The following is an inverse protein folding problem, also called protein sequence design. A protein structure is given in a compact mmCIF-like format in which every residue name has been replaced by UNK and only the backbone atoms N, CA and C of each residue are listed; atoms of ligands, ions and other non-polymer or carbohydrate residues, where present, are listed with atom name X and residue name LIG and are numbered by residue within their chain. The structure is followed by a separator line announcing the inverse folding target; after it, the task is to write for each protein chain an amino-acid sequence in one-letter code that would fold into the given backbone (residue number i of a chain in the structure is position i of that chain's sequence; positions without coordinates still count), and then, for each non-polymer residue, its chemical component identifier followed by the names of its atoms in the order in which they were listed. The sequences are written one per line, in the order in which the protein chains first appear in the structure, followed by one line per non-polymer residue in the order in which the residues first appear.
data_IF_415389594257
#
_entry.id   IF_415389594257
#
_cell.length_a   1.000
_cell.length_b   1.000
_cell.length_c   1.000
_cell.angle_alpha   90.00
_cell.angle_beta   90.00
_cell.angle_gamma   90.00
#
_symmetry.space_group_name_H-M   'P 1'
#
loop_
_entity.id
_entity.type
_entity.pdbx_description
1 polymer ?
#
# COMPACT_ATOMS: atom_id res chain seq x y z
N UNK A 1 -34.71 18.28 34.67
CA UNK A 1 -35.99 17.97 34.69
C UNK A 1 -36.38 18.85 35.43
N UNK A 2 -37.83 18.94 35.25
CA UNK A 2 -38.75 19.83 36.07
C UNK A 2 -39.98 19.25 37.64
N UNK A 3 -39.75 19.88 38.92
CA UNK A 3 -41.14 18.87 39.34
C UNK A 3 -42.15 20.31 39.54
N UNK A 4 -43.41 19.78 39.39
CA UNK A 4 -44.56 21.10 39.60
C UNK A 4 -45.19 20.75 40.95
N UNK A 5 -45.51 21.45 41.69
CA UNK A 5 -46.19 21.90 42.92
C UNK A 5 -47.67 21.79 42.50
N UNK A 6 -49.03 20.35 42.50
CA UNK A 6 -49.71 21.80 42.12
C UNK A 6 -51.03 21.16 42.99
N UNK A 7 -52.14 22.21 43.27
CA UNK A 7 -52.95 22.25 44.67
C UNK A 7 -54.09 21.61 44.13
N UNK A 8 -54.99 20.82 44.51
CA UNK A 8 -56.37 20.50 43.99
C UNK A 8 -57.46 19.98 45.20
N UNK A 9 -58.46 20.79 45.34
CA UNK A 9 -58.99 21.80 44.13
C UNK A 9 -58.62 23.52 44.40
N UNK A 10 -57.96 23.72 42.79
CA UNK A 10 -57.83 25.08 42.77
C UNK A 10 -58.37 25.52 43.89
N UNK A 11 -57.56 26.95 44.59
CA UNK A 11 -58.19 28.01 45.58
C UNK A 11 -59.28 28.87 44.73
N UNK A 12 -60.25 28.76 45.18
CA UNK A 12 -61.51 29.36 44.89
C UNK A 12 -61.55 30.79 45.13
N UNK A 13 -60.72 31.15 45.77
CA UNK A 13 -60.57 32.86 46.18
C UNK A 13 -59.42 33.71 45.19
N UNK A 14 -60.15 34.33 44.50
CA UNK A 14 -59.21 35.67 43.44
C UNK A 14 -58.44 36.14 44.18
N UNK A 15 -56.81 35.89 44.84
CA UNK A 15 -56.11 36.68 45.15
C UNK A 15 -55.67 35.86 46.33
N UNK A 16 -55.47 34.85 46.62
CA UNK A 16 -54.67 34.77 47.42
C UNK A 16 -52.92 34.33 46.47
N UNK A 17 -51.93 34.79 47.45
CA UNK A 17 -50.84 34.59 46.69
C UNK A 17 -50.04 33.49 47.94
N UNK A 18 -50.03 32.85 46.69
CA UNK A 18 -49.28 31.05 47.36
C UNK A 18 -47.60 30.98 47.20
N UNK A 19 -47.23 30.98 47.86
CA UNK A 19 -45.65 30.73 48.33
C UNK A 19 -45.73 29.14 48.11
N UNK A 20 -44.89 28.63 47.29
CA UNK A 20 -44.04 27.45 47.06
C UNK A 20 -42.59 27.22 48.18
N UNK A 21 -42.75 26.16 48.49
CA UNK A 21 -41.13 25.65 49.11
C UNK A 21 -41.39 24.03 48.79
N UNK A 22 -39.98 24.03 48.16
CA UNK A 22 -39.53 22.37 47.93
C UNK A 22 -38.49 21.87 48.75
N UNK A 23 -39.14 20.79 49.20
CA UNK A 23 -38.03 19.88 50.03
C UNK A 23 -37.37 18.17 49.35
N UNK A 24 -36.44 17.81 49.74
CA UNK A 24 -35.77 16.82 49.38
C UNK A 24 -35.29 15.75 50.34
N UNK A 25 -34.94 14.86 50.40
CA UNK A 25 -34.00 14.05 51.86
C UNK A 25 -32.56 14.10 51.15
N UNK A 26 -32.40 14.54 50.12
CA UNK A 26 -30.91 14.26 49.76
C UNK A 26 -30.24 15.74 49.36
N UNK A 27 -30.95 17.02 49.86
CA UNK A 27 -30.43 17.90 50.19
C UNK A 27 -30.19 18.85 51.54
N UNK A 28 -30.48 17.87 52.45
CA UNK A 28 -30.56 18.04 54.18
C UNK A 28 -30.98 19.13 54.43
N UNK A 29 -31.37 20.03 53.27
CA UNK A 29 -31.98 21.39 53.53
C UNK A 29 -33.09 22.32 52.76
N UNK A 30 -34.11 23.03 53.36
CA UNK A 30 -35.30 23.66 52.38
C UNK A 30 -34.48 24.73 51.51
N UNK A 31 -35.55 24.29 50.07
CA UNK A 31 -35.05 25.11 49.34
C UNK A 31 -35.81 26.69 49.60
N UNK A 32 -35.33 27.93 48.92
CA UNK A 32 -35.59 28.74 49.23
C UNK A 32 -37.23 28.97 48.14
N UNK A 33 -38.34 29.57 49.42
CA UNK A 33 -39.86 29.31 48.80
C UNK A 33 -39.98 30.72 47.31
N UNK A 34 -40.71 30.22 46.56
CA UNK A 34 -41.31 30.78 45.49
C UNK A 34 -42.85 31.29 44.89
N UNK A 35 -42.97 32.25 44.39
CA UNK A 35 -44.36 32.15 43.80
C UNK A 35 -44.73 31.85 42.51
N UNK A 36 -43.31 30.64 42.00
CA UNK A 36 -43.44 29.62 41.02
C UNK A 36 -43.91 28.46 41.57
N UNK A 37 -44.69 27.51 41.15
CA UNK A 37 -45.12 25.91 41.48
C UNK A 37 -44.59 25.49 40.90
N UNK A 38 -43.03 26.34 39.93
CA UNK A 38 -41.94 24.96 39.40
C UNK A 38 -40.96 25.00 39.76
N UNK A 39 -40.01 24.03 40.17
CA UNK A 39 -38.54 23.73 40.63
C UNK A 39 -37.90 23.07 39.26
N UNK A 40 -36.97 23.84 38.90
CA UNK A 40 -35.86 23.19 37.80
C UNK A 40 -35.18 22.81 38.43
N UNK A 41 -34.40 21.55 37.97
CA UNK A 41 -33.57 20.43 39.00
C UNK A 41 -32.19 20.89 37.25
N UNK A 42 -31.38 21.09 37.03
CA UNK A 42 -30.82 21.56 36.17
C UNK A 42 -30.01 20.08 35.58
N UNK A 43 -29.42 19.42 36.63
CA UNK A 43 -28.63 18.39 36.27
C UNK A 43 -28.73 17.32 37.73
N UNK A 44 -29.28 16.44 37.40
CA UNK A 44 -29.52 15.11 37.91
C UNK A 44 -28.43 13.66 38.21
N UNK A 45 -28.14 13.82 39.10
CA UNK A 45 -26.91 12.41 39.66
C UNK A 45 -27.76 11.35 40.78
N UNK A 46 -27.07 10.24 40.09
CA UNK A 46 -27.30 9.14 41.38
C UNK A 46 -27.60 9.26 42.66
N UNK A 47 -26.56 10.54 43.25
CA UNK A 47 -27.13 10.85 45.04
C UNK A 47 -28.08 11.81 44.59
N UNK A 48 -28.85 12.50 43.48
CA UNK A 48 -30.26 13.20 43.71
C UNK A 48 -31.51 12.16 43.49
N UNK A 49 -30.96 10.53 43.61
CA UNK A 49 -32.20 9.68 43.86
C UNK A 49 -32.82 9.79 45.67
N UNK A 50 -34.23 9.69 45.44
CA UNK A 50 -34.43 10.50 47.27
C UNK A 50 -36.06 10.58 46.93
N UNK A 51 -36.30 11.08 48.00
CA UNK A 51 -37.88 11.57 48.07
C UNK A 51 -37.66 13.52 47.99
N UNK A 52 -39.18 13.73 46.96
CA UNK A 52 -39.00 15.09 46.92
C UNK A 52 -40.67 15.61 47.35
N UNK A 53 -40.60 16.27 47.73
CA UNK A 53 -41.82 16.77 48.52
C UNK A 53 -42.55 18.46 48.09
N UNK A 54 -43.61 19.02 48.32
CA UNK A 54 -43.62 20.71 47.81
C UNK A 54 -44.80 21.09 49.24
N UNK A 55 -44.72 22.11 49.10
CA UNK A 55 -45.11 22.94 50.32
C UNK A 55 -45.52 23.93 49.54
N UNK A 56 -47.38 24.25 49.75
CA UNK A 56 -47.98 25.52 49.37
C UNK A 56 -48.30 26.45 50.60
N UNK A 57 -47.60 27.53 50.62
CA UNK A 57 -48.26 28.61 51.88
C UNK A 57 -48.67 29.36 51.74
N UNK A 58 -50.31 29.37 51.68
CA UNK A 58 -51.31 30.50 51.85
C UNK A 58 -50.74 31.58 53.01
N UNK A 59 -51.15 32.81 52.61
CA UNK A 59 -50.92 34.02 53.34
C UNK A 59 -51.86 33.65 54.76
N UNK A 60 -53.01 32.98 55.10
CA UNK A 60 -54.24 32.84 56.08
C UNK A 60 -54.41 32.06 56.87
N UNK A 61 -53.91 30.80 55.85
CA UNK A 61 -54.72 29.12 55.85
C UNK A 61 -53.46 28.49 56.51
N UNK A 62 -53.85 27.32 57.08
CA UNK A 62 -52.60 26.32 57.11
C UNK A 62 -51.71 25.89 55.97
N UNK A 63 -50.43 25.85 56.42
CA UNK A 63 -49.63 25.09 54.96
C UNK A 63 -49.90 24.13 54.56
N UNK A 64 -49.85 23.62 53.12
CA UNK A 64 -50.52 22.70 52.44
C UNK A 64 -49.32 21.59 52.08
N UNK A 65 -49.52 20.64 52.10
CA UNK A 65 -48.39 19.75 51.90
C UNK A 65 -48.37 18.45 50.72
N UNK A 66 -47.51 18.23 50.49
CA UNK A 66 -47.60 17.10 49.22
C UNK A 66 -47.18 15.86 50.05
N UNK A 67 -48.06 14.59 49.04
CA UNK A 67 -46.82 13.29 49.41
C UNK A 67 -45.69 13.40 48.92
N UNK A 68 -45.05 12.59 49.50
CA UNK A 68 -43.00 12.59 49.05
C UNK A 68 -43.37 11.57 47.38
N UNK A 69 -42.72 12.24 46.37
CA UNK A 69 -42.31 11.77 45.43
C UNK A 69 -40.93 11.60 45.63
N UNK A 70 -41.22 9.56 45.01
CA UNK A 70 -39.83 8.95 44.82
C UNK A 70 -39.26 9.39 43.17
N UNK A 71 -38.14 9.84 43.57
CA UNK A 71 -37.21 10.00 42.22
C UNK A 71 -36.08 8.93 42.02
N UNK A 72 -36.58 8.30 41.57
CA UNK A 72 -35.00 7.16 41.24
C UNK A 72 -34.18 7.74 39.55
N UNK A 73 -32.95 8.51 40.14
CA UNK A 73 -32.20 8.30 38.89
C UNK A 73 -31.10 7.20 38.72
N UNK A 74 -31.12 6.66 37.74
CA UNK A 74 -30.68 5.70 37.19
C UNK A 74 -29.37 6.09 35.96
N UNK A 75 -28.69 5.31 36.24
CA UNK A 75 -27.75 5.44 35.29
C UNK A 75 -27.93 4.66 34.34
N UNK A 76 -27.40 4.90 33.07
CA UNK A 76 -27.22 4.13 31.86
C UNK A 76 -26.15 3.36 31.03
N UNK A 77 -26.77 1.76 30.98
CA UNK A 77 -25.60 1.11 30.82
C UNK A 77 -24.85 1.35 29.51
N UNK A 78 -23.58 0.97 29.35
CA UNK A 78 -23.03 1.40 27.95
C UNK A 78 -23.55 0.62 26.91
N UNK A 79 -23.95 1.17 26.05
CA UNK A 79 -24.77 0.07 24.89
C UNK A 79 -24.11 0.62 23.22
N UNK A 80 -23.84 -0.03 22.28
CA UNK A 80 -23.95 0.28 20.90
C UNK A 80 -21.95 0.65 20.77
N UNK A 81 -21.88 -0.45 21.43
CA UNK A 81 -19.82 0.46 21.28
C UNK A 81 -19.38 0.00 19.88
N UNK A 82 -18.77 1.12 19.09
CA UNK A 82 -17.90 1.10 17.49
C UNK A 82 -16.70 1.38 17.91
N UNK A 83 -15.78 0.41 17.13
CA UNK A 83 -14.44 1.23 16.91
C UNK A 83 -14.55 1.73 15.46
N UNK A 84 -13.76 2.87 15.24
CA UNK A 84 -13.02 3.47 14.09
C UNK A 84 -11.63 4.28 13.96
N UNK A 85 -11.61 3.78 12.98
CA UNK A 85 -9.77 4.25 12.49
C UNK A 85 -9.81 5.84 11.88
N UNK A 86 -8.20 5.63 12.32
CA UNK A 86 -7.70 7.07 11.62
C UNK A 86 -6.64 7.34 11.21
N UNK A 87 -6.56 7.00 9.89
CA UNK A 87 -7.25 7.14 8.73
C UNK A 87 -8.42 6.16 8.63
N UNK A 88 -9.68 7.17 8.11
CA UNK A 88 -10.37 5.73 7.76
C UNK A 88 -10.35 4.79 6.56
N UNK A 89 -11.00 3.76 7.05
CA UNK A 89 -10.45 2.05 6.72
C UNK A 89 -9.91 1.53 6.86
N UNK A 90 -9.17 1.55 7.53
CA UNK A 90 -8.56 1.00 8.20
C UNK A 90 -6.79 0.61 7.90
N UNK A 91 -6.39 1.09 6.53
CA UNK A 91 -5.40 1.51 5.69
C UNK A 91 -4.46 2.79 6.13
N UNK A 92 -3.39 2.40 6.23
CA UNK A 92 -2.43 3.55 7.08
C UNK A 92 -1.00 2.66 6.26
N UNK A 93 -0.25 3.93 5.83
CA UNK A 93 1.00 3.51 5.76
C UNK A 93 2.22 3.48 6.76
N UNK A 94 3.44 2.66 6.62
CA UNK A 94 3.96 2.14 7.35
C UNK A 94 4.82 3.40 8.10
N UNK A 95 5.17 3.50 9.07
CA UNK A 95 5.92 4.46 9.88
C UNK A 95 4.74 5.71 9.89
N UNK A 96 3.42 5.54 9.99
CA UNK A 96 2.59 6.66 9.89
C UNK A 96 1.77 6.33 11.21
N UNK A 97 0.97 7.63 12.03
CA UNK A 97 0.20 7.75 13.12
C UNK A 97 -1.40 6.79 12.73
N UNK A 98 -1.69 5.77 13.51
CA UNK A 98 -2.90 5.06 13.24
C UNK A 98 -3.56 5.07 14.62
N UNK A 99 -4.84 5.69 14.45
CA UNK A 99 -5.57 6.39 15.83
C UNK A 99 -7.01 5.56 15.75
N UNK A 100 -7.41 4.63 16.74
CA UNK A 100 -8.02 3.70 17.02
C UNK A 100 -9.15 4.77 17.71
N UNK A 101 -10.05 4.92 17.86
CA UNK A 101 -11.53 5.60 17.98
C UNK A 101 -12.27 4.92 18.49
N UNK A 102 -12.93 4.85 19.78
CA UNK A 102 -13.39 3.72 20.88
C UNK A 102 -14.82 5.22 20.78
N UNK A 103 -16.38 4.80 20.21
CA UNK A 103 -17.20 5.32 20.80
C UNK A 103 -18.36 4.46 21.25
N UNK A 104 -19.42 5.00 22.15
CA UNK A 104 -20.50 4.55 22.82
C UNK A 104 -21.69 5.58 22.44
N UNK A 105 -22.87 4.87 22.11
CA UNK A 105 -24.18 5.43 21.40
C UNK A 105 -24.95 5.83 22.75
N UNK A 106 -24.73 5.20 23.97
CA UNK A 106 -26.01 5.30 25.42
C UNK A 106 -24.64 5.03 26.21
N UNK A 107 -24.74 6.03 27.36
CA UNK A 107 -23.88 5.33 28.71
C UNK A 107 -23.98 6.95 29.60
N UNK A 108 -23.83 6.46 31.01
CA UNK A 108 -23.59 7.52 32.00
C UNK A 108 -22.33 7.64 32.71
N UNK A 109 -21.74 8.55 33.52
CA UNK A 109 -20.94 8.42 34.58
C UNK A 109 -19.67 8.65 33.62
N UNK A 110 -18.45 7.63 34.24
CA UNK A 110 -17.43 7.55 34.09
C UNK A 110 -17.03 6.47 33.02
N UNK A 111 -16.88 6.45 31.72
CA UNK A 111 -16.53 5.18 31.18
C UNK A 111 -15.02 4.75 30.73
N UNK A 112 -15.05 3.38 31.44
CA UNK A 112 -13.44 3.00 31.07
C UNK A 112 -13.54 2.05 29.90
N UNK A 113 -12.42 2.92 29.03
CA UNK A 113 -12.02 2.12 27.75
C UNK A 113 -11.02 1.15 27.85
N UNK A 114 -11.21 0.01 26.63
CA UNK A 114 -9.98 -0.51 26.68
C UNK A 114 -10.09 -1.26 24.88
N UNK A 115 -8.52 -1.07 24.56
CA UNK A 115 -8.25 -1.64 22.90
C UNK A 115 -7.42 -2.50 23.18
N UNK A 116 -8.08 -3.96 22.03
CA UNK A 116 -7.41 -4.82 21.94
C UNK A 116 -6.88 -5.35 20.66
N UNK A 117 -5.52 -5.60 20.48
CA UNK A 117 -5.53 -6.24 19.31
C UNK A 117 -5.15 -8.22 19.17
N UNK A 118 -5.47 -8.19 17.82
CA UNK A 118 -5.94 -9.77 17.41
C UNK A 118 -6.81 -10.29 18.19
N UNK A 119 -7.42 -11.36 17.44
CA UNK A 119 -8.64 -12.13 17.65
C UNK A 119 -8.27 -12.70 18.96
N UNK A 120 -7.45 -13.07 19.31
CA UNK A 120 -7.10 -13.38 20.99
C UNK A 120 -7.08 -12.37 21.76
N UNK A 121 -7.31 -10.73 21.59
CA UNK A 121 -7.61 -10.45 22.54
C UNK A 121 -5.82 -9.52 22.99
N UNK A 122 -5.20 -9.15 22.55
CA UNK A 122 -4.01 -8.48 23.03
C UNK A 122 -4.05 -6.94 23.76
N UNK A 123 -4.30 -6.91 24.95
CA UNK A 123 -4.40 -5.56 25.43
C UNK A 123 -3.93 -4.55 24.98
N UNK A 124 -4.30 -3.37 24.16
CA UNK A 124 -3.39 -2.28 23.79
C UNK A 124 -3.48 -1.08 25.01
N UNK A 125 -4.35 -1.22 25.76
CA UNK A 125 -4.19 0.18 26.39
C UNK A 125 -5.70 0.17 27.42
N UNK A 126 -5.57 1.03 28.30
CA UNK A 126 -7.32 1.51 28.94
C UNK A 126 -7.12 2.91 29.12
N UNK A 127 -7.87 3.74 29.27
CA UNK A 127 -8.97 5.07 29.58
C UNK A 127 -10.12 4.97 30.43
N UNK A 128 -10.21 5.96 30.97
CA UNK A 128 -11.68 6.06 31.73
C UNK A 128 -11.53 7.72 31.88
N UNK A 129 -12.50 7.92 31.22
CA UNK A 129 -12.84 9.05 31.04
C UNK A 129 -15.05 9.11 31.17
N UNK A 130 -14.90 10.74 31.25
CA UNK A 130 -16.77 10.93 31.28
C UNK A 130 -16.70 11.76 30.28
N UNK A 131 -16.72 10.84 28.92
CA UNK A 131 -16.81 10.86 27.44
C UNK A 131 -17.81 9.96 26.74
N UNK A 132 -18.52 9.70 26.13
CA UNK A 132 -18.98 8.60 25.14
C UNK A 132 -17.52 8.27 24.20
N UNK A 133 -16.45 8.98 23.90
CA UNK A 133 -15.67 8.40 23.24
C UNK A 133 -14.38 9.04 23.48
N UNK A 134 -12.89 7.99 23.22
CA UNK A 134 -12.07 7.98 23.71
C UNK A 134 -10.99 7.77 22.29
N UNK A 135 -10.22 7.51 22.21
CA UNK A 135 -8.69 7.30 21.31
C UNK A 135 -7.87 6.70 21.84
N UNK A 136 -7.06 5.61 21.15
CA UNK A 136 -5.94 5.04 21.32
C UNK A 136 -4.90 5.12 20.28
N UNK A 137 -3.28 5.74 20.35
CA UNK A 137 -2.95 5.98 18.96
C UNK A 137 -1.45 4.87 19.45
N UNK A 138 -1.37 4.75 18.19
CA UNK A 138 -0.12 3.86 17.46
C UNK A 138 0.35 5.04 16.76
N UNK A 139 1.94 5.53 17.39
CA UNK A 139 2.69 6.46 16.74
C UNK A 139 3.27 6.20 15.57
N UNK A 140 3.81 5.14 15.11
CA UNK A 140 4.11 4.42 14.31
C UNK A 140 4.14 2.93 13.94
N UNK A 141 2.74 3.11 12.38
CA UNK A 141 2.30 1.88 12.24
C UNK A 141 3.85 0.73 11.28
N UNK A 142 3.55 -0.89 12.00
CA UNK A 142 4.32 -1.59 11.77
C UNK A 142 3.27 -2.19 10.62
N UNK A 143 4.35 -3.23 10.05
CA UNK A 143 3.64 -4.60 9.38
C UNK A 143 2.95 -5.20 9.92
N UNK A 144 3.38 -5.60 11.15
CA UNK A 144 2.95 -6.56 12.66
C UNK A 144 1.69 -5.90 13.56
N UNK A 145 1.50 -4.83 12.48
CA UNK A 145 -0.37 -3.98 13.43
C UNK A 145 -0.81 -4.21 12.40
N UNK A 146 -0.87 -5.10 10.81
CA UNK A 146 -1.82 -5.45 10.12
C UNK A 146 -2.60 -6.51 10.90
N UNK A 147 -3.41 -6.17 11.64
CA UNK A 147 -4.28 -7.28 12.66
C UNK A 147 -6.17 -6.56 12.70
N UNK A 148 -6.25 -7.52 13.42
CA UNK A 148 -8.04 -7.21 13.65
C UNK A 148 -7.98 -6.59 15.25
N UNK A 149 -9.04 -5.49 15.43
CA UNK A 149 -8.69 -4.74 16.76
C UNK A 149 -10.30 -4.53 16.93
N UNK A 150 -10.52 -4.41 18.33
CA UNK A 150 -12.16 -4.20 19.02
C UNK A 150 -11.50 -2.91 20.18
N UNK A 151 -12.72 -2.84 20.62
CA UNK A 151 -12.65 -2.08 22.08
C UNK A 151 -13.74 -2.47 22.91
N UNK A 152 -13.78 -2.02 24.10
CA UNK A 152 -14.53 -2.75 25.16
C UNK A 152 -14.58 -1.18 26.05
N UNK A 153 -16.25 -0.89 25.93
CA UNK A 153 -16.39 0.07 26.89
C UNK A 153 -17.69 -0.47 28.25
N UNK A 154 -16.96 -0.03 29.22
CA UNK A 154 -17.82 -0.38 30.71
C UNK A 154 -18.07 0.88 31.51
N UNK A 155 -19.13 0.76 32.17
CA UNK A 155 -19.31 1.75 33.55
C UNK A 155 -20.06 1.26 34.32
N UNK A 156 -19.05 0.17 34.67
CA UNK A 156 -19.72 -0.74 36.12
C UNK A 156 -21.03 -1.40 35.86
N UNK A 157 -21.56 -1.63 34.80
CA UNK A 157 -22.51 -2.60 34.98
C UNK A 157 -22.56 -3.24 33.64
N UNK A 158 -21.46 -4.19 33.57
CA UNK A 158 -20.87 -5.30 32.45
C UNK A 158 -20.33 -4.40 31.45
N UNK A 159 -18.78 -5.07 30.50
CA UNK A 159 -18.09 -4.46 29.33
C UNK A 159 -19.12 -4.85 28.57
N UNK A 160 -19.29 -3.63 27.60
CA UNK A 160 -19.70 -3.53 25.74
C UNK A 160 -18.43 -3.94 25.03
N UNK A 161 -18.48 -4.74 23.93
CA UNK A 161 -17.83 -4.64 22.75
C UNK A 161 -18.06 -4.03 22.14
N UNK A 162 -17.18 -3.42 20.54
CA UNK A 162 -17.43 -3.37 19.82
C UNK A 162 -17.24 -4.66 18.78
N UNK A 163 -17.45 -4.25 16.76
CA UNK A 163 -17.32 -5.04 16.01
C UNK A 163 -15.66 -5.11 16.28
N UNK A 164 -15.39 -6.23 15.42
CA UNK A 164 -13.67 -6.22 14.53
C UNK A 164 -13.87 -5.40 13.79
N UNK A 165 -12.70 -4.76 14.28
CA UNK A 165 -11.74 -3.72 12.42
C UNK A 165 -10.41 -4.41 11.97
N UNK A 166 -10.79 -4.61 10.91
CA UNK A 166 -9.37 -4.91 9.73
C UNK A 166 -8.18 -3.83 9.88
N UNK A 167 -7.36 -3.82 10.29
CA UNK A 167 -5.87 -2.78 9.78
C UNK A 167 -5.01 -3.21 9.09
N UNK A 168 -5.04 -2.65 7.51
CA UNK A 168 -4.01 -3.24 6.64
C UNK A 168 -2.45 -1.73 6.84
N UNK A 169 -1.42 -2.51 6.74
CA UNK A 169 -0.50 -1.72 6.35
C UNK A 169 -0.14 -1.75 5.39
N UNK A 170 0.47 -0.22 4.57
CA UNK A 170 1.16 -0.43 3.68
C UNK A 170 2.70 0.22 3.37
N UNK A 171 3.22 -0.70 2.63
CA UNK A 171 5.09 -0.60 3.13
C UNK A 171 4.99 -0.05 1.83
N UNK A 172 5.61 1.35 1.70
CA UNK A 172 6.31 2.08 0.68
C UNK A 172 7.27 0.69 -0.34
N UNK A 173 7.91 0.88 -1.22
CA UNK A 173 8.87 0.48 -2.46
C UNK A 173 9.96 0.84 -1.75
N UNK A 174 10.84 -0.46 -1.06
CA UNK A 174 12.14 -0.02 -1.27
C UNK A 174 13.30 0.36 -2.93
N UNK A 175 14.19 0.92 -2.60
CA UNK A 175 14.92 1.06 -4.07
C UNK A 175 15.20 -0.43 -4.47
N UNK A 176 14.43 -0.55 -6.00
CA UNK A 176 14.45 -2.22 -6.46
C UNK A 176 16.50 -2.62 -6.80
N UNK A 177 16.47 -3.62 -7.49
CA UNK A 177 17.55 -4.01 -7.58
C UNK A 177 17.63 -4.80 -9.13
N UNK A 178 17.94 -3.99 -10.00
CA UNK A 178 17.90 -4.56 -11.54
C UNK A 178 19.08 -5.82 -11.68
N UNK A 179 18.64 -7.06 -12.48
CA UNK A 179 19.68 -8.04 -12.86
C UNK A 179 19.36 -8.01 -13.95
N UNK A 180 20.67 -8.33 -15.16
CA UNK A 180 20.41 -8.67 -16.75
C UNK A 180 20.86 -10.06 -16.53
N UNK A 181 19.74 -11.08 -17.33
CA UNK A 181 20.17 -12.48 -18.05
C UNK A 181 19.88 -12.22 -19.51
N UNK A 182 21.46 -12.85 -19.60
CA UNK A 182 21.20 -12.87 -21.62
C UNK A 182 22.05 -14.24 -21.59
N UNK A 183 21.54 -14.92 -22.86
CA UNK A 183 21.91 -16.30 -23.45
C UNK A 183 23.49 -16.47 -23.00
N UNK A 184 24.61 -15.72 -23.39
CA UNK A 184 25.94 -15.69 -22.87
C UNK A 184 26.28 -15.39 -22.20
N UNK A 185 27.60 -15.13 -21.94
CA UNK A 185 28.34 -14.70 -21.00
C UNK A 185 29.04 -12.82 -21.12
N UNK A 186 28.76 -12.66 -22.89
CA UNK A 186 28.68 -11.29 -22.86
C UNK A 186 27.37 -11.33 -23.85
N UNK A 187 26.48 -10.19 -23.96
CA UNK A 187 25.61 -10.35 -24.85
C UNK A 187 26.04 -9.50 -26.40
N UNK A 188 25.61 -10.31 -27.38
CA UNK A 188 25.51 -9.64 -28.96
C UNK A 188 24.67 -9.23 -29.25
N UNK A 189 24.53 -8.61 -30.62
CA UNK A 189 23.74 -7.85 -30.87
C UNK A 189 22.63 -9.10 -31.59
N UNK A 190 21.50 -8.94 -31.44
CA UNK A 190 20.25 -9.58 -31.82
C UNK A 190 19.79 -10.91 -30.55
N UNK A 191 21.00 -10.89 -29.74
CA UNK A 191 20.70 -12.04 -28.21
C UNK A 191 19.55 -11.69 -27.61
N UNK A 192 18.52 -12.16 -26.84
CA UNK A 192 17.97 -11.90 -25.73
C UNK A 192 18.41 -11.75 -24.78
N UNK A 193 18.20 -10.24 -24.23
CA UNK A 193 18.18 -10.43 -22.48
C UNK A 193 17.25 -9.70 -21.61
N UNK A 194 16.85 -10.53 -20.54
CA UNK A 194 15.96 -10.38 -20.00
C UNK A 194 16.56 -9.73 -18.95
N UNK A 195 15.64 -8.44 -18.48
CA UNK A 195 15.49 -7.40 -17.87
C UNK A 195 15.05 -7.26 -16.29
N UNK A 196 15.56 -8.03 -15.44
CA UNK A 196 14.53 -8.68 -13.97
C UNK A 196 14.63 -7.63 -13.09
N UNK A 197 13.65 -7.29 -12.62
CA UNK A 197 14.09 -6.02 -11.49
C UNK A 197 13.33 -6.52 -10.04
N UNK A 198 13.51 -6.36 -9.23
CA UNK A 198 12.95 -6.65 -7.91
C UNK A 198 13.25 -5.63 -6.39
N UNK A 199 12.64 -5.36 -6.16
CA UNK A 199 12.25 -4.52 -4.72
C UNK A 199 11.63 -5.44 -3.67
N UNK A 200 13.14 -5.42 -2.51
CA UNK A 200 13.32 -6.14 -1.65
C UNK A 200 12.10 -5.62 -0.41
N UNK A 201 11.46 -4.61 -0.45
CA UNK A 201 10.41 -4.38 0.36
C UNK A 201 9.09 -3.88 -0.48
N UNK A 202 8.39 -3.69 -0.28
CA UNK A 202 7.20 -2.90 -0.73
C UNK A 202 5.70 -3.59 -1.16
N UNK A 203 4.52 -3.05 -0.40
CA UNK A 203 3.36 -3.80 -0.70
C UNK A 203 2.80 -3.81 -1.85
N UNK A 204 2.28 -4.97 -2.31
CA UNK A 204 1.80 -5.26 -3.40
C UNK A 204 0.63 -4.22 -3.92
N UNK A 205 -0.49 -4.48 -5.67
CA UNK A 205 1.02 -4.34 -6.53
C UNK A 205 1.73 -3.38 -7.12
N UNK A 206 3.17 -3.74 -7.64
CA UNK A 206 4.05 -2.87 -7.62
C UNK A 206 4.27 -3.23 -9.12
N UNK A 207 4.26 -1.80 -9.20
CA UNK A 207 4.26 -1.98 -11.52
C UNK A 207 6.50 -1.48 -11.07
N UNK A 208 6.08 -1.68 -11.97
CA UNK A 208 7.98 -2.07 -12.87
C UNK A 208 8.16 -1.06 -13.87
N UNK A 209 8.65 -0.13 -14.38
CA UNK A 209 9.21 0.49 -15.60
C UNK A 209 11.00 0.19 -15.87
N UNK A 210 10.78 -0.28 -17.50
CA UNK A 210 12.20 -0.50 -17.72
C UNK A 210 12.42 1.11 -18.44
N UNK A 211 14.13 1.25 -18.34
CA UNK A 211 14.38 2.39 -19.18
C UNK A 211 16.16 2.17 -19.43
N UNK A 212 16.14 2.91 -20.60
CA UNK A 212 17.53 2.62 -21.64
C UNK A 212 17.92 4.06 -21.93
N UNK A 213 18.55 4.41 -21.22
CA UNK A 213 19.49 6.16 -21.21
C UNK A 213 17.81 6.58 -21.18
N UNK A 214 17.77 6.73 -20.33
CA UNK A 214 16.62 7.76 -19.04
C UNK A 214 15.10 7.54 -20.44
N UNK A 215 14.96 6.44 -21.48
CA UNK A 215 13.88 6.22 -22.72
C UNK A 215 13.19 5.13 -22.28
N UNK A 216 11.97 5.12 -21.91
CA UNK A 216 11.37 3.96 -21.41
C UNK A 216 10.88 2.68 -22.19
N UNK A 217 11.30 1.47 -21.94
CA UNK A 217 11.28 0.43 -23.00
C UNK A 217 10.09 -0.07 -22.53
N UNK A 218 9.29 -0.44 -21.33
CA UNK A 218 8.15 -1.21 -21.32
C UNK A 218 8.15 -0.92 -19.96
N UNK A 219 6.93 -1.73 -19.63
CA UNK A 219 6.31 -1.94 -17.93
C UNK A 219 5.66 -3.31 -17.39
N UNK A 220 6.23 -3.93 -16.47
CA UNK A 220 5.59 -5.17 -16.07
C UNK A 220 5.21 -5.21 -14.51
N UNK A 221 4.30 -6.02 -14.42
CA UNK A 221 3.46 -6.11 -13.28
C UNK A 221 3.76 -7.10 -11.86
N UNK A 222 3.91 -6.95 -10.58
CA UNK A 222 3.82 -7.71 -9.68
C UNK A 222 2.84 -7.41 -8.69
N UNK A 223 1.56 -8.35 -9.11
CA UNK A 223 0.58 -8.32 -8.50
C UNK A 223 0.39 -8.80 -7.09
N UNK A 224 1.21 -10.24 -6.82
CA UNK A 224 1.60 -10.14 -5.50
C UNK A 224 2.62 -10.15 -4.73
N UNK A 225 3.22 -9.24 -5.52
CA UNK A 225 4.85 -8.97 -4.63
C UNK A 225 6.16 -9.29 -5.82
N UNK A 226 6.96 -9.12 -5.23
CA UNK A 226 8.30 -9.90 -5.44
C UNK A 226 8.45 -8.69 -6.83
N UNK A 227 9.46 -9.32 -7.78
CA UNK A 227 10.15 -8.49 -8.89
C UNK A 227 9.56 -9.52 -9.79
N UNK A 228 9.74 -8.40 -10.93
CA UNK A 228 8.77 -8.55 -12.51
C UNK A 228 10.16 -8.21 -13.54
N UNK A 229 10.06 -9.13 -14.39
CA UNK A 229 11.38 -9.61 -15.92
C UNK A 229 10.35 -8.69 -17.47
N UNK A 230 11.24 -7.91 -17.94
CA UNK A 230 10.81 -7.59 -19.31
C UNK A 230 11.58 -7.99 -20.05
N UNK A 231 11.92 -8.75 -21.27
CA UNK A 231 12.38 -9.48 -22.90
C UNK A 231 12.70 -8.54 -23.26
N UNK A 232 13.88 -7.97 -23.98
CA UNK A 232 14.08 -6.93 -25.11
C UNK A 232 15.36 -7.45 -25.80
N UNK A 233 15.58 -7.38 -27.06
CA UNK A 233 17.01 -7.80 -28.37
C UNK A 233 17.86 -7.00 -28.03
N UNK A 234 18.74 -7.34 -27.72
CA UNK A 234 19.98 -6.17 -27.68
C UNK A 234 20.61 -6.01 -29.02
N UNK A 235 20.59 -4.55 -29.03
CA UNK A 235 20.55 -3.40 -30.52
C UNK A 235 22.12 -2.42 -29.74
N UNK A 236 21.29 -2.02 -28.58
CA UNK A 236 22.43 -0.74 -28.08
C UNK A 236 22.31 -0.86 -26.58
N UNK A 237 23.84 -0.46 -26.87
CA UNK A 237 24.92 -0.58 -25.54
C UNK A 237 24.30 0.55 -24.87
N UNK A 238 24.53 0.21 -23.37
CA UNK A 238 24.08 1.65 -22.50
C UNK A 238 23.84 1.32 -20.87
N UNK A 239 23.32 2.34 -20.12
CA UNK A 239 22.51 2.23 -18.94
C UNK A 239 21.67 2.08 -19.11
N UNK A 240 21.31 1.03 -18.31
CA UNK A 240 19.70 -0.42 -18.16
C UNK A 240 19.36 0.73 -16.74
N UNK A 241 18.12 0.67 -16.40
CA UNK A 241 18.09 0.72 -14.98
C UNK A 241 15.95 0.72 -14.91
N UNK A 242 15.59 0.47 -13.74
CA UNK A 242 13.86 0.85 -13.41
C UNK A 242 13.89 0.72 -12.56
N UNK A 243 12.20 1.56 -12.50
CA UNK A 243 11.66 2.22 -11.09
C UNK A 243 10.61 1.00 -10.94
N UNK A 244 10.61 1.25 -9.57
CA UNK A 244 9.56 0.15 -9.04
C UNK A 244 8.34 1.26 -7.88
N UNK A 245 6.97 1.43 -8.49
CA UNK A 245 5.76 2.11 -7.79
C UNK A 245 4.84 1.36 -7.18
N UNK A 246 4.44 1.28 -6.30
CA UNK A 246 3.17 1.27 -5.59
C UNK A 246 2.52 2.33 -5.33
N UNK A 247 2.09 3.37 -5.64
CA UNK A 247 1.62 4.66 -5.73
C UNK A 247 2.05 5.45 -3.89
N UNK A 248 3.19 4.98 -3.51
CA UNK A 248 3.56 5.07 -2.11
C UNK A 248 4.59 5.99 -1.97
N UNK A 249 5.59 6.42 -3.58
CA UNK A 249 6.36 6.81 -3.53
C UNK A 249 7.72 5.62 -4.78
N UNK A 250 7.74 6.13 -5.89
CA UNK A 250 8.86 5.54 -6.38
C UNK A 250 10.26 5.13 -6.11
N UNK A 251 11.09 4.26 -6.88
CA UNK A 251 12.15 4.28 -6.73
C UNK A 251 12.88 3.65 -7.49
N UNK A 252 13.85 4.07 -7.59
CA UNK A 252 14.68 3.57 -9.16
C UNK A 252 15.99 2.59 -8.56
N UNK A 253 16.48 1.73 -9.21
CA UNK A 253 17.27 1.04 -9.39
C UNK A 253 18.87 1.47 -9.63
N UNK A 254 20.10 0.97 -9.03
CA UNK A 254 21.39 1.53 -9.63
C UNK A 254 21.35 1.53 -10.90
N UNK A 255 22.16 2.25 -11.96
CA UNK A 255 22.16 1.42 -13.74
C UNK A 255 23.18 0.62 -13.95
N UNK A 256 22.55 -0.34 -14.57
CA UNK A 256 23.77 -1.47 -14.96
C UNK A 256 23.81 -1.12 -16.52
N UNK A 257 25.15 -1.28 -16.57
CA UNK A 257 25.81 -0.92 -18.16
C UNK A 257 26.07 -2.38 -18.63
N UNK A 258 24.79 -2.48 -19.80
CA UNK A 258 24.97 -3.51 -20.88
C UNK A 258 25.89 -3.23 -22.11
N UNK A 259 27.57 -3.91 -21.89
CA UNK A 259 27.78 -3.97 -23.06
C UNK A 259 27.43 -4.74 -24.58
N UNK A 260 27.10 -4.23 -25.55
CA UNK A 260 26.68 -5.43 -26.66
C UNK A 260 27.92 -5.24 -27.85
N UNK A 261 28.12 -6.61 -27.75
CA UNK A 261 28.93 -6.74 -29.26
C UNK A 261 28.50 -6.97 -30.19
N UNK A 262 29.34 -6.99 -31.53
CA UNK A 262 29.26 -6.69 -32.74
C UNK A 262 29.88 -7.88 -33.16
N UNK A 263 29.02 -9.37 -33.55
CA UNK A 263 30.05 -10.30 -34.49
C UNK A 263 30.55 -9.66 -35.52
N UNK A 264 32.33 -9.51 -35.39
CA UNK A 264 32.81 -9.25 -36.56
C UNK A 264 32.95 -10.48 -37.47
N UNK A 265 31.72 -10.41 -38.79
CA UNK A 265 32.34 -11.41 -39.92
C UNK A 265 33.72 -11.62 -40.39
N UNK A 266 34.61 -12.61 -39.79
CA UNK A 266 35.60 -12.75 -39.81
C UNK A 266 36.42 -12.69 -41.24
N UNK A 267 36.43 -11.66 -41.67
CA UNK A 267 36.84 -11.01 -43.11
C UNK A 267 38.13 -11.88 -43.59
N UNK A 268 39.04 -12.67 -42.74
CA UNK A 268 39.59 -13.37 -43.04
C UNK A 268 39.39 -14.56 -44.31
N UNK A 269 38.31 -15.36 -43.85
CA UNK A 269 37.60 -16.29 -44.73
C UNK A 269 36.92 -15.73 -46.12
N UNK A 270 36.53 -14.54 -46.65
CA UNK A 270 36.68 -13.86 -47.93
C UNK A 270 37.87 -14.07 -48.43
N UNK A 271 38.72 -13.52 -47.85
CA UNK A 271 40.60 -13.56 -48.62
C UNK A 271 40.49 -14.53 -48.87
N UNK A 272 40.56 -15.71 -48.15
CA UNK A 272 41.05 -17.26 -48.30
C UNK A 272 40.16 -17.55 -50.24
N UNK A 273 39.01 -17.47 -50.09
CA UNK A 273 38.28 -17.57 -50.90
C UNK A 273 38.38 -17.10 -52.43
N UNK A 274 38.74 -15.90 -52.24
CA UNK A 274 39.60 -14.60 -53.38
C UNK A 274 40.78 -15.37 -53.72
N UNK A 275 41.53 -15.77 -53.23
CA UNK A 275 42.96 -16.59 -52.93
C UNK A 275 42.76 -17.13 -54.32
N UNK A 276 41.92 -18.34 -53.25
CA UNK A 276 41.97 -19.58 -54.08
C UNK A 276 41.35 -19.67 -55.69
N UNK A 277 40.51 -18.72 -55.64
CA UNK A 277 39.44 -18.37 -57.11
C UNK A 277 40.51 -17.98 -58.13
N UNK A 278 41.36 -17.04 -57.52
CA UNK A 278 42.20 -16.24 -58.23
C UNK A 278 43.42 -17.40 -58.81
N UNK A 279 43.95 -17.93 -58.10
CA UNK A 279 44.98 -18.95 -58.74
C UNK A 279 44.67 -20.22 -59.52
N UNK A 280 43.29 -20.70 -59.04
CA UNK A 280 42.73 -22.02 -60.26
C UNK A 280 42.29 -21.36 -61.59
N UNK A 281 41.72 -19.56 -61.11
CA UNK A 281 41.64 -19.01 -62.07
C UNK A 281 42.68 -18.68 -63.57
N UNK A 282 43.94 -18.90 -62.79
CA UNK A 282 45.57 -18.64 -63.83
C UNK A 282 46.08 -19.79 -63.77
N UNK A 283 46.24 -21.15 -62.99
CA UNK A 283 46.56 -22.66 -63.60
C UNK A 283 46.02 -23.49 -64.69
N UNK A 284 44.20 -23.21 -64.78
CA UNK A 284 43.57 -23.39 -65.97
C UNK A 284 44.63 -22.79 -67.81
N UNK A 285 44.58 -22.05 -67.71
CA UNK A 285 44.95 -21.01 -68.81
C UNK A 285 46.43 -21.46 -69.22
N UNK A 286 47.41 -21.60 -67.93
CA UNK A 286 48.93 -22.36 -68.27
C UNK A 286 48.80 -23.26 -68.57
N UNK A 287 47.89 -24.44 -68.18
CA UNK A 287 48.00 -25.55 -67.93
C UNK A 287 47.92 -25.66 -70.17
N UNK A 288 46.46 -25.13 -70.31
CA UNK A 288 46.32 -25.08 -71.47
C UNK A 288 47.43 -24.53 -72.80
N UNK A 289 47.89 -23.78 -72.18
CA UNK A 289 48.88 -22.84 -73.31
C UNK A 289 50.04 -23.81 -73.14
N UNK A 290 50.50 -24.48 -72.56
CA UNK A 290 51.48 -25.52 -72.21
C UNK A 290 51.16 -26.87 -72.95
N UNK A 291 49.89 -27.66 -73.04
CA UNK A 291 49.57 -28.56 -73.94
C UNK A 291 49.57 -27.98 -74.94
N UNK A 292 49.22 -26.69 -75.28
CA UNK A 292 48.72 -25.88 -76.68
C UNK A 292 50.68 -26.36 -77.21
N UNK A 293 51.38 -25.30 -76.44
CA UNK A 293 52.78 -25.62 -76.68
C UNK A 293 53.38 -26.63 -77.32
N UNK A 294 53.25 -27.60 -76.39
CA UNK A 294 53.76 -29.14 -76.68
C UNK A 294 53.22 -29.24 -77.67
N UNK A 295 51.84 -29.35 -78.35
CA UNK A 295 51.49 -29.47 -79.53
C UNK A 295 51.82 -29.35 -80.47
N UNK A 296 52.20 -27.54 -80.60
CA UNK A 296 52.75 -27.26 -81.54
C UNK A 296 54.48 -27.71 -81.69
N UNK A 297 55.06 -27.78 -80.34
CA UNK A 297 56.39 -29.04 -80.81
C UNK A 297 56.18 -30.15 -81.26
N UNK A 298 55.21 -31.10 -80.81
CA UNK A 298 55.26 -32.25 -81.43
C UNK A 298 54.36 -32.49 -82.84
N UNK A 299 53.89 -31.37 -83.64
CA UNK A 299 53.79 -31.20 -84.73
C UNK A 299 54.80 -30.71 -85.82
N UNK A 300 55.77 -29.47 -85.06
CA UNK A 300 56.69 -29.41 -85.75
C UNK A 300 58.01 -30.11 -85.58
N UNK A 301 58.28 -31.08 -84.59
CA UNK A 301 59.11 -32.09 -84.49
C UNK A 301 59.52 -33.35 -85.75
N UNK A 302 57.46 -33.29 -86.89
CA UNK A 302 57.13 -34.09 -87.98
C UNK A 302 57.51 -33.33 -89.08
N UNK A 303 58.37 -31.98 -89.45
CA UNK A 303 58.04 -31.40 -90.29
C UNK A 303 59.69 -31.07 -90.43
N UNK A 304 60.97 -31.03 -89.92
CA UNK A 304 62.12 -30.79 -89.99
C UNK A 304 63.28 -31.95 -89.38
N UNK A 305 63.63 -32.99 -90.41
CA UNK A 305 64.86 -33.29 -90.50
C UNK A 305 64.56 -34.04 -92.10
N UNK A 306 65.89 -33.92 -92.79
CA UNK A 306 67.07 -33.48 -92.73
C UNK A 306 67.44 -32.77 -94.15
N UNK A 307 68.43 -31.64 -94.05
CA UNK A 307 69.37 -31.02 -95.08
C UNK A 307 70.11 -31.28 -96.23
N UNK A 308 70.61 -30.59 -97.19
CA UNK A 308 71.24 -30.67 -98.31
C UNK A 308 72.97 -31.25 -98.65
N UNK A 309 72.68 -31.60 -100.10
CA UNK A 309 73.43 -30.77 -101.50
C UNK A 309 74.81 -31.70 -100.85
N UNK A 310 75.76 -32.22 -102.16
CA UNK A 310 77.00 -31.99 -102.71
C UNK A 310 77.36 -33.87 -102.56
N UNK A 311 78.48 -34.35 -103.62
CA UNK A 311 79.24 -34.29 -105.02
C UNK A 311 79.55 -35.39 -105.47
N UNK A 312 79.66 -34.83 -106.92
CA UNK A 312 80.45 -35.78 -107.72
C UNK A 312 80.70 -37.02 -107.55
N UNK A 313 80.51 -37.92 -109.80
CA UNK A 313 81.28 -38.60 -110.34
C UNK A 313 81.40 -40.11 -109.84
N UNK A 314 81.03 -40.80 -110.62
CA UNK A 314 82.18 -41.88 -112.05
C UNK A 314 81.23 -42.79 -113.11
N UNK A 315 82.29 -42.80 -114.03
CA UNK A 315 82.07 -43.09 -115.48
C UNK A 315 81.97 -44.75 -114.97
N UNK A 316 81.76 -45.82 -115.93
CA UNK A 316 81.48 -46.90 -116.22
C UNK A 316 79.92 -47.94 -116.49
#
# INVERSE_FOLDING_TARGET
MTLICKIYPAPQTAGVQLQFCFFSDVWNQRLPCNTSPKLQIPKMWRENSGSYWCEAKPEKTRVIRSQRFWIDVQRVRVSDVSLETQPPGGQVMEGKKLVLVCSVAKGTGNITFLWYKGAMGFKLGTKTLRSLTADFEILTARESDAEQYYCAADNGYGPSLSGLVSITVRIPVSHPVLTLRATGAQAVVGDMVELHCEAQRGSPPILYRFYHEDIILGNSSAPSGGGASFNLTAEHSGNYFCEADNGLGAQHSEAVLLNITVPTKDRRELLTIGVIEGLLGTLGPTAVILLFCYWLKKKIGKRSARDPLSERSKWG
#
